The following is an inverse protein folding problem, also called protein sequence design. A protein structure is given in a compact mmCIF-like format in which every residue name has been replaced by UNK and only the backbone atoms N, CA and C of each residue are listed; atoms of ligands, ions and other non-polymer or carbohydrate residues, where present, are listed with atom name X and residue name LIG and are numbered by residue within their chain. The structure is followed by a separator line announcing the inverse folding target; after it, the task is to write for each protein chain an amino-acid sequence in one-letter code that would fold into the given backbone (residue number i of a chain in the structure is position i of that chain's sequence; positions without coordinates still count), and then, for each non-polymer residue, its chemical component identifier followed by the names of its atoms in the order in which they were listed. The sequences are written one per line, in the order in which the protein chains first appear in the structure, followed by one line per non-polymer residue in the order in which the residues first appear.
data_IF_655817951499
#
_entry.id   IF_655817951499
#
_cell.length_a   1.000
_cell.length_b   1.000
_cell.length_c   1.000
_cell.angle_alpha   90.00
_cell.angle_beta   90.00
_cell.angle_gamma   90.00
#
_symmetry.space_group_name_H-M   'P 1'
#
loop_
_entity.id
_entity.type
_entity.pdbx_description
1 polymer ?
#
# COMPACT_ATOMS: atom_id res chain seq x y z
N UNK A 1 -27.55 35.86 -9.84
CA UNK A 1 -27.55 34.92 -11.02
C UNK A 1 -25.77 34.65 -10.74
N UNK A 2 -25.15 34.10 -9.99
CA UNK A 2 -23.72 33.81 -10.03
C UNK A 2 -23.16 33.01 -11.45
N UNK A 3 -22.29 33.65 -12.65
CA UNK A 3 -21.69 33.24 -13.73
C UNK A 3 -20.57 32.20 -12.86
N UNK A 4 -20.52 30.88 -12.62
CA UNK A 4 -19.40 30.30 -12.45
C UNK A 4 -18.16 30.56 -13.59
N UNK A 5 -17.17 30.95 -13.51
CA UNK A 5 -16.50 31.15 -14.81
C UNK A 5 -15.69 29.79 -14.36
N UNK A 6 -15.05 28.85 -15.30
CA UNK A 6 -14.89 27.86 -15.92
C UNK A 6 -13.44 27.94 -15.30
N UNK A 7 -12.87 26.98 -14.42
CA UNK A 7 -11.47 26.97 -13.98
C UNK A 7 -11.05 26.40 -15.08
N UNK A 8 -9.80 26.90 -15.64
CA UNK A 8 -8.88 26.18 -16.79
C UNK A 8 -7.92 25.34 -16.00
N UNK A 9 -8.45 24.46 -16.02
CA UNK A 9 -6.97 23.51 -15.78
C UNK A 9 -5.94 23.29 -16.62
N UNK A 10 -4.51 23.52 -15.83
CA UNK A 10 -3.51 23.92 -16.78
C UNK A 10 -3.66 22.93 -17.49
N UNK A 11 -2.87 22.79 -19.00
CA UNK A 11 -2.72 21.45 -19.94
C UNK A 11 -1.62 21.22 -19.35
N UNK A 12 -1.28 20.45 -18.63
CA UNK A 12 0.11 19.62 -18.17
C UNK A 12 -0.80 18.41 -19.32
N UNK A 13 0.57 18.42 -20.38
CA UNK A 13 0.10 17.27 -20.96
C UNK A 13 0.64 16.16 -20.39
N UNK A 14 0.33 15.09 -19.77
CA UNK A 14 0.18 14.04 -19.08
C UNK A 14 0.69 13.16 -20.63
N UNK A 15 1.93 12.59 -21.02
CA UNK A 15 2.72 12.14 -21.87
C UNK A 15 1.82 10.57 -21.49
N UNK A 16 0.87 10.35 -21.78
CA UNK A 16 0.68 8.87 -21.78
C UNK A 16 1.76 8.23 -22.48
N UNK A 17 2.38 7.68 -22.48
CA UNK A 17 3.37 6.88 -23.19
C UNK A 17 2.95 5.46 -22.90
N UNK A 18 2.61 4.91 -23.84
CA UNK A 18 1.85 3.19 -23.57
C UNK A 18 3.21 2.39 -23.38
N UNK A 19 3.40 3.22 -22.48
CA UNK A 19 4.36 1.84 -21.63
C UNK A 19 3.41 1.01 -20.66
N UNK A 20 3.65 -0.37 -20.87
CA UNK A 20 3.57 -1.43 -20.47
C UNK A 20 3.13 -1.03 -18.93
N UNK A 21 2.47 -0.60 -18.14
CA UNK A 21 3.16 -0.39 -16.36
C UNK A 21 2.21 -1.50 -15.63
N UNK A 22 3.22 -2.62 -15.79
CA UNK A 22 2.79 -3.50 -15.06
C UNK A 22 3.06 -3.48 -13.56
N UNK A 23 2.24 -3.64 -12.37
CA UNK A 23 2.42 -3.57 -11.07
C UNK A 23 2.82 -4.56 -10.65
N UNK A 24 4.26 -5.19 -10.11
CA UNK A 24 4.15 -6.27 -8.78
C UNK A 24 3.57 -5.44 -7.38
N UNK A 25 2.89 -6.63 -7.15
CA UNK A 25 1.80 -6.07 -5.70
C UNK A 25 2.71 -7.71 -5.00
N UNK A 26 2.91 -7.20 -3.78
CA UNK A 26 3.48 -8.14 -2.34
C UNK A 26 2.60 -7.87 -1.28
N UNK A 27 2.38 -8.91 -0.52
CA UNK A 27 1.70 -9.16 0.59
C UNK A 27 2.36 -9.88 1.84
N UNK A 28 2.30 -9.42 2.60
CA UNK A 28 3.18 -9.67 4.02
C UNK A 28 1.87 -10.12 5.11
N UNK A 29 0.94 -9.82 4.67
CA UNK A 29 -0.02 -9.73 6.09
C UNK A 29 -0.49 -8.57 6.52
N UNK A 30 -0.95 -8.99 8.00
CA UNK A 30 -1.57 -7.93 8.47
C UNK A 30 -3.34 -7.38 8.82
N UNK A 31 -3.65 -6.25 9.42
CA UNK A 31 -4.80 -6.14 9.72
C UNK A 31 -5.37 -6.49 8.15
N UNK A 32 -5.31 -5.85 6.89
CA UNK A 32 -5.86 -6.10 6.08
C UNK A 32 -6.33 -7.15 5.73
N UNK A 33 -5.66 -8.27 6.14
CA UNK A 33 -5.72 -9.97 5.56
C UNK A 33 -6.74 -10.30 6.73
N UNK A 34 -6.51 -10.26 7.86
CA UNK A 34 -7.14 -10.57 9.12
C UNK A 34 -8.65 -10.72 8.97
N UNK A 35 -8.90 -12.18 9.46
CA UNK A 35 -9.89 -13.18 9.73
C UNK A 35 -10.51 -13.27 11.45
N UNK A 36 -11.62 -13.06 11.18
CA UNK A 36 -12.07 -13.56 12.94
C UNK A 36 -12.29 -15.63 12.87
N UNK A 37 -11.79 -16.08 14.01
CA UNK A 37 -11.90 -16.76 13.90
C UNK A 37 -12.74 -17.83 15.17
N UNK A 38 -14.05 -17.81 14.65
CA UNK A 38 -15.32 -18.22 16.47
C UNK A 38 -14.35 -19.25 17.13
N UNK A 39 -13.78 -20.11 16.61
CA UNK A 39 -13.75 -21.28 17.59
C UNK A 39 -12.16 -21.00 18.34
N UNK A 40 -11.66 -19.79 18.08
CA UNK A 40 -10.91 -19.24 19.30
C UNK A 40 -10.93 -17.72 19.62
N UNK A 41 -12.24 -17.42 19.58
CA UNK A 41 -12.19 -15.62 19.77
C UNK A 41 -10.81 -14.94 19.04
N UNK A 42 -10.04 -15.43 17.99
CA UNK A 42 -8.78 -14.95 17.92
C UNK A 42 -8.66 -14.08 16.21
N UNK A 43 -8.16 -13.64 16.09
CA UNK A 43 -7.62 -12.78 14.48
C UNK A 43 -6.74 -13.63 14.00
N UNK A 44 -6.99 -14.31 13.03
CA UNK A 44 -5.89 -14.58 12.22
C UNK A 44 -4.98 -14.03 10.94
N UNK A 45 -4.36 -13.76 10.29
CA UNK A 45 -3.51 -13.29 8.91
C UNK A 45 -4.19 -14.40 8.20
N UNK A 46 -5.21 -14.26 7.24
CA UNK A 46 -5.89 -14.88 6.36
C UNK A 46 -4.97 -14.65 4.92
N UNK A 47 -5.70 -14.95 3.68
CA UNK A 47 -5.19 -15.17 2.35
C UNK A 47 -5.03 -13.08 2.01
N UNK A 48 -4.48 -13.26 0.63
CA UNK A 48 -4.49 -11.90 0.64
C UNK A 48 -5.62 -11.42 -0.02
N UNK A 49 -6.17 -10.01 0.85
CA UNK A 49 -7.25 -9.59 -0.20
C UNK A 49 -7.53 -8.04 -1.31
N UNK A 50 -6.18 -8.16 -1.09
CA UNK A 50 -5.99 -6.80 -2.48
C UNK A 50 -6.65 -7.48 -3.56
N UNK A 51 -6.66 -8.89 -4.16
CA UNK A 51 -6.76 -9.11 -5.62
C UNK A 51 -8.06 -8.96 -5.18
N UNK A 52 -9.06 -8.85 -4.52
CA UNK A 52 -10.73 -9.09 -4.51
C UNK A 52 -10.49 -8.05 -4.52
N UNK A 53 -10.07 -6.77 -3.66
CA UNK A 53 -10.57 -5.42 -3.66
C UNK A 53 -10.12 -4.89 -5.19
N UNK A 54 -9.01 -5.38 -6.11
CA UNK A 54 -8.88 -4.29 -7.18
C UNK A 54 -9.79 -4.66 -8.29
N UNK A 55 -10.39 -6.57 -8.16
CA UNK A 55 -11.32 -6.88 -9.07
C UNK A 55 -13.02 -6.17 -8.30
N UNK A 56 -13.15 -6.09 -7.20
CA UNK A 56 -14.62 -5.31 -7.18
C UNK A 56 -14.67 -3.58 -7.34
N UNK A 57 -13.23 -3.46 -7.58
CA UNK A 57 -13.03 -1.74 -7.98
C UNK A 57 -12.71 -1.92 -9.26
N UNK A 58 -12.89 -2.56 -10.33
CA UNK A 58 -12.72 -2.89 -12.21
C UNK A 58 -11.68 -2.09 -11.95
N UNK A 59 -10.26 -2.86 -11.68
CA UNK A 59 -8.81 -2.27 -11.92
C UNK A 59 -8.70 -2.59 -13.28
N UNK A 60 -7.93 -1.50 -14.46
CA UNK A 60 -8.08 -2.01 -15.44
C UNK A 60 -5.91 -2.14 -15.66
N UNK A 61 -5.65 -1.74 -14.89
CA UNK A 61 -3.68 -2.09 -14.90
C UNK A 61 -3.60 -3.78 -15.05
N UNK A 62 -2.79 -3.33 -15.59
CA UNK A 62 -1.58 -5.12 -15.24
C UNK A 62 -1.14 -5.25 -13.71
N UNK A 63 -1.21 -6.13 -13.16
CA UNK A 63 -0.88 -6.28 -12.19
C UNK A 63 -0.13 -7.44 -12.26
N UNK A 64 0.18 -7.92 -10.76
CA UNK A 64 0.96 -9.58 -10.44
C UNK A 64 1.00 -9.02 -8.71
N UNK A 65 0.47 -10.45 -8.83
CA UNK A 65 0.60 -10.21 -6.75
C UNK A 65 1.34 -11.63 -6.73
N UNK A 66 1.69 -11.78 -5.54
CA UNK A 66 2.71 -12.43 -4.94
C UNK A 66 2.82 -12.39 -3.37
N UNK A 67 2.59 -13.11 -2.50
CA UNK A 67 2.87 -13.19 -1.04
C UNK A 67 3.92 -13.48 -0.69
N UNK A 68 4.78 -12.83 -0.01
CA UNK A 68 5.96 -13.13 1.05
C UNK A 68 6.18 -13.68 2.19
N UNK A 69 4.97 -13.28 2.83
CA UNK A 69 5.08 -13.41 4.08
C UNK A 69 2.94 -13.14 4.75
N UNK A 70 2.62 -14.16 5.74
CA UNK A 70 1.52 -14.49 6.11
C UNK A 70 1.78 -14.23 8.11
N UNK A 71 1.98 -12.92 8.04
CA UNK A 71 2.32 -12.07 9.64
C UNK A 71 1.68 -10.97 9.88
N UNK A 72 1.01 -10.96 11.31
CA UNK A 72 1.09 -10.01 12.13
C UNK A 72 2.34 -8.89 12.22
N UNK A 73 2.42 -7.70 11.80
CA UNK A 73 3.18 -6.78 11.56
C UNK A 73 4.32 -6.67 12.75
N UNK A 74 3.20 -6.87 14.13
CA UNK A 74 4.02 -7.02 15.35
C UNK A 74 4.98 -8.08 15.46
N UNK A 75 4.53 -9.53 14.79
CA UNK A 75 5.69 -10.67 14.88
C UNK A 75 6.67 -10.15 14.02
N UNK A 76 6.79 -9.30 13.17
CA UNK A 76 7.90 -8.80 12.34
C UNK A 76 8.94 -8.54 12.95
N UNK A 77 10.44 -9.89 12.24
CA UNK A 77 11.81 -9.22 12.93
C UNK A 77 12.56 -8.95 11.57
N UNK A 78 13.76 -8.14 12.15
CA UNK A 78 14.72 -7.74 11.17
C UNK A 78 15.24 -9.11 9.85
N UNK A 79 14.92 -10.15 9.83
CA UNK A 79 14.97 -11.32 8.82
C UNK A 79 13.72 -11.42 7.87
N UNK A 80 12.71 -11.21 8.83
CA UNK A 80 11.41 -11.14 7.95
C UNK A 80 11.57 -9.65 6.48
N UNK A 81 11.87 -8.46 7.50
CA UNK A 81 12.11 -7.19 6.64
C UNK A 81 13.09 -7.12 6.03
N UNK A 82 14.38 -8.15 5.98
CA UNK A 82 15.59 -8.40 4.81
C UNK A 82 15.41 -9.37 3.92
N UNK A 83 14.43 -10.30 4.13
CA UNK A 83 13.60 -10.83 3.18
C UNK A 83 12.68 -10.22 2.07
N UNK A 84 11.98 -9.19 2.47
CA UNK A 84 10.78 -8.87 2.14
C UNK A 84 12.08 -7.35 0.70
N UNK A 85 13.35 -6.94 1.86
CA UNK A 85 14.17 -6.35 0.50
C UNK A 85 14.68 -7.23 -0.28
N UNK A 86 15.03 -8.51 -0.40
CA UNK A 86 15.94 -8.95 -1.04
C UNK A 86 14.87 -9.49 -2.09
N UNK A 87 13.37 -9.80 -1.92
CA UNK A 87 12.53 -10.05 -2.48
C UNK A 87 12.43 -8.84 -3.72
N UNK A 88 12.50 -7.58 -3.18
CA UNK A 88 11.70 -6.40 -4.14
C UNK A 88 13.11 -6.29 -4.81
N UNK A 89 14.40 -5.95 -4.22
CA UNK A 89 15.40 -6.02 -5.17
C UNK A 89 15.62 -6.81 -6.27
N UNK A 90 15.78 -7.84 -6.23
CA UNK A 90 15.54 -8.93 -6.71
C UNK A 90 14.35 -8.76 -8.28
N UNK A 91 13.55 -8.49 -7.83
CA UNK A 91 12.16 -8.15 -8.75
C UNK A 91 12.89 -7.35 -10.10
N UNK A 92 12.11 -7.32 -10.98
CA UNK A 92 12.34 -7.10 -12.55
C UNK A 92 11.51 -5.28 -12.61
N UNK A 93 10.15 -5.43 -11.64
CA UNK A 93 9.15 -4.37 -11.75
C UNK A 93 9.80 -3.12 -11.30
N UNK A 94 9.16 -2.15 -11.37
CA UNK A 94 9.71 -0.97 -10.78
C UNK A 94 8.89 -0.24 -10.40
N UNK A 95 7.56 -0.68 -10.59
CA UNK A 95 6.51 -0.15 -9.76
C UNK A 95 5.69 -0.85 -8.70
N UNK A 96 5.82 -0.81 -7.76
CA UNK A 96 5.47 -1.74 -6.50
C UNK A 96 4.95 -1.66 -5.41
N UNK A 97 3.51 -2.41 -5.19
CA UNK A 97 2.97 -2.06 -3.89
C UNK A 97 2.81 -3.26 -2.50
N UNK A 98 3.38 -3.14 -1.63
CA UNK A 98 3.04 -3.45 -0.48
C UNK A 98 2.51 -3.31 0.37
N UNK A 99 1.39 -4.67 0.35
CA UNK A 99 0.41 -4.56 1.91
C UNK A 99 0.77 -5.42 3.08
N UNK A 100 1.01 -4.41 4.40
CA UNK A 100 1.62 -4.43 5.19
C UNK A 100 0.65 -4.05 6.46
N UNK A 101 0.98 -4.98 7.50
CA UNK A 101 0.44 -4.23 9.06
C UNK A 101 0.58 -3.02 9.53
N UNK A 102 -0.18 -1.60 9.84
CA UNK A 102 0.20 -0.85 10.24
C UNK A 102 1.22 -0.34 11.43
N UNK A 103 0.84 -0.93 11.96
CA UNK A 103 2.08 -1.03 13.59
C UNK A 103 3.69 -1.15 13.48
N UNK A 104 4.28 -1.69 12.15
CA UNK A 104 5.88 -1.44 12.17
C UNK A 104 5.66 -1.09 10.48
N UNK A 105 5.03 -0.83 9.50
CA UNK A 105 5.07 -0.75 8.03
C UNK A 105 6.16 0.72 8.26
N UNK A 106 6.33 1.74 8.91
CA UNK A 106 7.47 2.61 8.69
C UNK A 106 8.49 1.72 8.92
N UNK A 107 8.83 1.16 10.23
CA UNK A 107 10.03 0.37 9.47
C UNK A 107 10.67 -0.17 8.72
N UNK A 108 9.49 -1.17 8.07
CA UNK A 108 9.80 -1.47 6.77
C UNK A 108 9.76 -0.55 5.58
N UNK A 109 9.49 0.16 5.32
CA UNK A 109 9.09 1.38 4.16
C UNK A 109 10.70 2.38 4.79
N UNK A 110 11.23 2.07 6.07
CA UNK A 110 12.70 3.24 6.03
C UNK A 110 13.67 1.79 5.62
N UNK A 111 13.51 0.50 6.03
CA UNK A 111 14.72 -0.85 5.18
C UNK A 111 14.38 -0.57 4.02
N UNK A 112 13.52 -0.34 3.02
CA UNK A 112 13.47 -0.30 1.43
C UNK A 112 14.16 1.00 0.91
N UNK A 113 14.07 2.18 1.61
CA UNK A 113 14.74 3.25 1.27
C UNK A 113 15.96 3.16 0.37
N UNK A 114 16.73 2.34 0.81
CA UNK A 114 18.38 1.95 -0.11
C UNK A 114 18.02 1.44 -1.76
N UNK A 115 16.60 0.71 -1.89
CA UNK A 115 16.61 0.21 -3.63
C UNK A 115 16.43 1.42 -4.28
N UNK A 116 17.30 1.63 -5.24
CA UNK A 116 17.16 2.48 -6.41
C UNK A 116 16.05 1.92 -7.47
N UNK A 117 15.95 2.80 -8.22
CA UNK A 117 14.79 3.22 -9.59
C UNK A 117 13.96 2.38 -9.39
N UNK A 118 13.14 2.65 -8.14
CA UNK A 118 12.06 1.53 -8.10
C UNK A 118 11.03 2.36 -7.53
N UNK A 119 9.73 2.76 -7.31
CA UNK A 119 8.65 3.22 -6.97
C UNK A 119 8.00 2.12 -6.18
N UNK A 120 7.91 2.50 -4.56
CA UNK A 120 7.61 1.36 -3.82
C UNK A 120 6.34 2.09 -2.68
N UNK A 121 5.54 1.58 -3.03
CA UNK A 121 4.18 2.43 -2.16
C UNK A 121 4.22 1.19 -1.20
N UNK A 122 4.40 1.55 0.28
CA UNK A 122 3.57 0.59 1.09
C UNK A 122 1.99 1.19 1.38
N UNK A 123 1.37 0.28 2.03
CA UNK A 123 -0.24 0.44 2.42
C UNK A 123 -0.96 -0.65 3.02
N UNK A 124 -1.90 -0.42 3.66
CA UNK A 124 -2.03 -1.64 4.86
C UNK A 124 -3.84 -1.13 4.88
N UNK A 125 -4.67 -1.06 5.99
CA UNK A 125 -6.00 -1.22 6.58
C UNK A 125 -5.74 -1.15 7.95
N UNK A 126 -6.16 0.09 8.55
CA UNK A 126 -6.42 -0.27 10.02
C UNK A 126 -7.69 -0.98 10.20
N UNK A 127 -9.03 -1.54 9.77
CA UNK A 127 -9.79 -2.68 9.89
C UNK A 127 -9.56 -3.56 9.06
N UNK A 128 -10.00 -4.68 9.12
CA UNK A 128 -9.78 -5.85 8.09
C UNK A 128 -10.82 -5.31 7.02
N UNK A 129 -10.15 -5.85 5.66
CA UNK A 129 -11.04 -5.65 4.68
C UNK A 129 -12.40 -6.39 4.06
N UNK A 130 -12.41 -7.07 5.31
CA UNK A 130 -13.58 -7.96 4.86
C UNK A 130 -14.54 -7.30 5.42
N UNK A 131 -14.55 -6.16 6.70
CA UNK A 131 -15.59 -5.72 7.43
C UNK A 131 -16.26 -4.17 6.36
N UNK A 132 -17.43 -4.42 6.91
CA UNK A 132 -18.12 -3.60 5.58
C UNK A 132 -17.81 -1.87 5.35
N UNK A 133 -16.95 -1.62 6.98
CA UNK A 133 -16.82 -0.36 6.50
C UNK A 133 -14.85 -0.08 6.78
N UNK A 134 -14.68 -0.98 6.45
CA UNK A 134 -13.14 -1.25 5.56
C UNK A 134 -12.43 0.24 5.31
N UNK A 135 -11.40 0.90 5.56
CA UNK A 135 -10.67 1.84 5.14
C UNK A 135 -10.14 1.28 3.60
N UNK A 136 -9.55 -0.21 3.29
CA UNK A 136 -8.88 -1.39 2.97
C UNK A 136 -8.78 -0.89 1.45
N UNK A 137 -10.36 -0.87 0.68
CA UNK A 137 -10.36 -0.40 -0.90
C UNK A 137 -9.92 1.39 -0.52
N UNK A 138 -10.13 2.02 -0.42
CA UNK A 138 -9.61 3.49 -0.17
C UNK A 138 -8.09 3.59 -0.15
N UNK A 139 -7.84 2.96 0.69
CA UNK A 139 -6.35 3.29 1.10
C UNK A 139 -5.48 2.31 -0.32
N UNK A 140 -5.97 1.11 -0.90
CA UNK A 140 -5.54 0.53 -1.93
C UNK A 140 -5.54 1.30 -3.38
N UNK A 141 -6.64 2.18 -3.50
CA UNK A 141 -6.85 2.78 -4.58
C UNK A 141 -5.63 4.17 -4.43
N UNK A 142 -5.65 4.63 -3.01
CA UNK A 142 -4.67 5.76 -2.82
C UNK A 142 -2.90 5.19 -3.48
N UNK A 143 -3.16 3.90 -3.37
CA UNK A 143 -1.63 3.37 -3.47
C UNK A 143 -1.57 2.95 -4.92
N UNK A 144 -2.59 2.59 -5.66
CA UNK A 144 -2.58 2.38 -6.92
C UNK A 144 -2.50 3.38 -8.15
N UNK A 145 -3.15 4.92 -7.42
CA UNK A 145 -2.99 5.65 -7.89
C UNK A 145 -1.59 6.55 -7.89
N UNK A 146 -0.93 6.50 -6.60
CA UNK A 146 0.09 6.98 -6.43
C UNK A 146 1.64 6.03 -6.99
N UNK A 147 1.38 4.85 -7.05
CA UNK A 147 2.60 4.14 -7.99
C UNK A 147 2.45 4.66 -9.12
N UNK A 148 1.79 4.98 -9.87
CA UNK A 148 1.63 5.52 -11.17
C UNK A 148 2.40 6.98 -11.48
N UNK A 149 2.37 7.22 -10.31
CA UNK A 149 2.57 9.42 -10.39
C UNK A 149 4.03 9.50 -9.85
N UNK A 150 4.00 8.44 -9.10
CA UNK A 150 5.31 9.20 -8.48
C UNK A 150 6.54 8.75 -8.84
N UNK A 151 7.95 9.70 -8.74
CA UNK A 151 9.37 9.46 -8.88
C UNK A 151 9.43 8.14 -7.99
N UNK A 152 10.55 7.38 -8.90
CA UNK A 152 11.69 6.35 -7.64
C UNK A 152 12.31 6.90 -6.56
N UNK A 153 11.32 6.26 -5.18
CA UNK A 153 11.27 6.32 -4.15
C UNK A 153 10.36 5.18 -3.02
N UNK A 154 10.49 5.47 -1.84
CA UNK A 154 9.59 4.38 -0.82
C UNK A 154 9.15 5.48 -0.07
N UNK A 155 7.50 5.08 -0.09
CA UNK A 155 6.42 5.81 0.11
C UNK A 155 5.15 4.79 0.88
N UNK A 156 4.33 5.94 1.82
CA UNK A 156 2.92 5.27 2.57
C UNK A 156 1.58 5.86 2.05
N UNK A 157 1.40 5.13 1.35
CA UNK A 157 0.02 6.05 1.19
C UNK A 157 -1.42 5.25 2.48
N UNK A 158 -1.47 5.77 3.21
CA UNK A 158 -2.79 5.53 4.05
C UNK A 158 -3.72 6.86 4.55
N UNK A 159 -5.00 6.28 4.94
CA UNK A 159 -5.41 7.37 5.13
C UNK A 159 -5.56 8.80 3.99
N UNK A 160 -5.60 8.40 2.91
CA UNK A 160 -5.80 9.44 1.63
C UNK A 160 -4.66 10.56 1.79
N UNK A 161 -3.44 10.19 2.35
CA UNK A 161 -2.23 10.90 2.19
C UNK A 161 -0.95 10.22 1.75
N UNK A 162 -0.23 10.99 0.89
CA UNK A 162 0.88 9.73 0.81
C UNK A 162 2.20 10.41 1.91
N UNK A 163 2.99 9.80 2.19
CA UNK A 163 3.84 10.60 3.14
C UNK A 163 5.38 9.67 2.38
N UNK A 164 6.22 10.35 3.10
CA UNK A 164 7.45 9.97 3.39
C UNK A 164 7.84 9.22 4.50
N UNK A 165 8.18 8.27 5.05
CA UNK A 165 8.79 7.13 5.55
C UNK A 165 9.61 8.04 7.11
N UNK A 166 10.38 8.69 6.59
CA UNK A 166 11.41 9.53 7.60
C UNK A 166 10.27 11.03 8.12
N UNK A 167 9.47 10.68 7.79
CA UNK A 167 8.31 12.59 8.12
C UNK A 167 7.00 12.03 8.57
N UNK A 168 6.94 10.44 8.88
CA UNK A 168 5.58 10.00 9.66
C UNK A 168 5.26 9.39 10.71
N UNK A 169 4.27 9.43 11.45
CA UNK A 169 4.15 8.47 12.84
C UNK A 169 3.02 8.24 12.46
N UNK A 170 2.67 7.09 13.44
CA UNK A 170 1.22 6.45 13.52
C UNK A 170 1.01 6.77 14.82
N UNK A 171 -0.23 7.83 14.77
CA UNK A 171 -0.96 8.33 16.09
C UNK A 171 -1.91 7.18 16.50
N UNK A 172 -1.62 6.61 17.91
CA UNK A 172 -2.21 4.98 17.76
C UNK A 172 -3.99 5.99 18.69
N UNK A 173 -3.58 6.70 19.10
CA UNK A 173 -5.11 7.47 19.75
C UNK A 173 -6.49 7.86 18.87
N UNK A 174 -6.27 8.29 17.79
CA UNK A 174 -6.56 8.61 16.72
C UNK A 174 -6.71 7.17 15.87
N UNK A 175 -5.93 6.52 15.80
CA UNK A 175 -5.74 5.56 14.77
C UNK A 175 -5.77 5.46 13.21
N UNK A 176 -4.35 6.60 12.98
CA UNK A 176 -3.82 7.22 11.49
C UNK A 176 -2.83 7.38 11.53
N UNK A 177 -2.14 7.62 10.14
CA UNK A 177 -1.23 8.25 10.02
C UNK A 177 -1.30 9.92 9.93
N UNK A 178 0.25 10.56 10.74
CA UNK A 178 0.45 11.86 10.65
C UNK A 178 1.82 12.02 10.38
N UNK A 179 2.09 13.56 9.99
CA UNK A 179 3.41 13.95 9.54
C UNK A 179 4.12 14.38 11.16
N UNK A 180 5.16 14.11 11.61
CA UNK A 180 5.84 14.54 12.65
C UNK A 180 6.48 16.24 12.74
#
# INVERSE_FOLDING_TARGET
MLLFKPCKLPKTSIKQGKHDMKIKIYTVGGTIDKVYFDRKSTYEVGEPKIGEILKEANVTLEYEISSILHKDSLDMNGKDRQLIFDKIVSDEHRHIILTHGTDTMIQTAKKLKPIPDKVIVLTGAMEPARFKYSDAAFNIGCAVAAVQVLTPGVYIAMNGRIFDPDRIKKNLEQNWFEER
#
